data_IF_121493284611
#
_entry.id   IF_121493284611
#
_cell.length_a   1.000
_cell.length_b   1.000
_cell.length_c   1.000
_cell.angle_alpha   90.00
_cell.angle_beta   90.00
_cell.angle_gamma   90.00
#
_symmetry.space_group_name_H-M   'P 1'
#
loop_
_entity.id
_entity.type
_entity.pdbx_description
1 polymer ?
#
# COMPACT_ATOMS: atom_id res chain seq x y z
N UNK A 1 -9.78 18.43 -2.44
CA UNK A 1 -8.18 18.41 -2.38
C UNK A 1 -6.97 19.08 -1.26
N UNK A 2 -6.59 17.99 -0.64
CA UNK A 2 -5.59 18.42 0.31
C UNK A 2 -4.42 18.06 0.12
N UNK A 3 -3.86 19.09 0.50
CA UNK A 3 -2.23 18.85 0.35
C UNK A 3 -1.01 18.72 1.70
N UNK A 4 -0.44 18.32 2.02
CA UNK A 4 0.55 18.58 2.91
C UNK A 4 1.97 18.30 2.37
N UNK A 5 2.87 19.10 2.83
CA UNK A 5 4.11 19.55 2.47
C UNK A 5 4.93 20.03 3.69
N UNK A 6 5.69 19.08 4.10
CA UNK A 6 6.76 19.74 5.32
C UNK A 6 8.34 18.96 5.20
N UNK A 7 9.16 20.43 5.47
CA UNK A 7 10.56 19.96 5.59
C UNK A 7 11.75 18.94 6.38
N UNK A 8 10.81 18.94 7.59
CA UNK A 8 11.06 17.73 8.89
C UNK A 8 10.43 16.45 7.96
N UNK A 9 11.23 15.75 8.03
CA UNK A 9 10.96 14.26 7.49
C UNK A 9 10.21 13.39 8.52
N UNK A 10 10.56 13.63 10.04
CA UNK A 10 9.88 13.15 11.04
C UNK A 10 7.96 13.84 11.44
N UNK A 11 7.84 15.04 11.02
CA UNK A 11 6.84 15.34 10.76
C UNK A 11 6.65 15.08 9.76
N UNK A 12 6.46 14.50 8.75
CA UNK A 12 6.35 14.36 7.23
C UNK A 12 5.64 12.40 7.48
N UNK A 13 6.80 12.03 8.19
CA UNK A 13 6.25 10.75 8.75
C UNK A 13 5.30 10.29 9.52
N UNK A 14 5.05 10.97 10.16
CA UNK A 14 4.02 10.72 11.25
C UNK A 14 2.79 11.54 10.46
N UNK A 15 2.49 12.97 9.74
CA UNK A 15 1.17 12.92 9.27
C UNK A 15 1.20 11.73 8.25
N UNK A 16 1.81 11.00 7.26
CA UNK A 16 1.48 9.89 6.63
C UNK A 16 0.64 9.20 7.33
N UNK A 17 1.73 8.25 8.41
CA UNK A 17 0.90 7.54 9.55
C UNK A 17 -0.61 8.11 10.01
N UNK A 18 -0.99 9.02 10.05
CA UNK A 18 -2.16 9.52 10.84
C UNK A 18 -3.41 9.27 9.37
N UNK A 19 -2.62 9.14 8.52
CA UNK A 19 -3.44 9.59 6.96
C UNK A 19 -3.65 8.12 6.32
N UNK A 20 -2.86 7.47 6.65
CA UNK A 20 -2.86 5.93 6.12
C UNK A 20 -3.96 5.13 7.22
N UNK A 21 -4.36 5.87 8.37
CA UNK A 21 -5.59 5.23 9.13
C UNK A 21 -6.84 5.47 8.81
N UNK A 22 -6.95 6.47 7.92
CA UNK A 22 -8.44 7.02 7.27
C UNK A 22 -8.32 7.13 5.97
N UNK A 23 -7.44 6.25 5.03
CA UNK A 23 -7.76 5.91 3.29
C UNK A 23 -8.02 4.87 3.29
N UNK A 24 -9.07 5.12 1.90
CA UNK A 24 -9.92 3.98 1.82
C UNK A 24 -8.69 3.29 0.69
N UNK A 25 -7.94 3.89 -0.17
CA UNK A 25 -7.14 3.69 -1.19
C UNK A 25 -5.97 4.30 -0.88
N UNK A 26 -4.94 4.11 -1.30
CA UNK A 26 -3.57 4.77 -1.39
C UNK A 26 -2.62 4.84 -2.60
N UNK A 27 -2.72 5.30 -3.76
CA UNK A 27 -2.10 5.59 -5.00
C UNK A 27 -0.15 6.02 -4.25
N UNK A 28 0.29 4.80 -4.92
CA UNK A 28 2.03 4.89 -4.66
C UNK A 28 2.74 4.34 -5.72
N UNK A 29 3.76 4.65 -5.18
CA UNK A 29 4.76 4.01 -6.23
C UNK A 29 5.49 2.77 -5.46
N UNK A 30 5.79 1.43 -5.86
CA UNK A 30 6.10 0.40 -5.11
C UNK A 30 7.71 1.09 -3.98
N UNK A 31 6.80 1.20 -3.06
CA UNK A 31 8.10 1.44 -1.94
C UNK A 31 7.74 0.81 -0.67
N UNK A 32 8.32 1.71 0.36
CA UNK A 32 7.98 1.16 1.52
C UNK A 32 6.36 1.42 2.08
N UNK A 33 6.23 2.22 1.13
CA UNK A 33 4.79 2.20 1.44
C UNK A 33 4.06 1.03 0.73
N UNK A 34 4.01 0.12 0.59
CA UNK A 34 3.46 -0.83 -0.42
C UNK A 34 3.18 -1.82 1.18
N UNK A 35 4.08 -1.68 1.75
CA UNK A 35 4.06 -2.74 2.90
C UNK A 35 2.79 -2.45 3.57
N UNK A 36 2.26 -0.83 3.94
CA UNK A 36 0.92 -0.87 4.94
C UNK A 36 -0.30 -1.48 4.38
N UNK A 37 -0.91 -1.87 5.16
CA UNK A 37 -2.22 -2.28 5.52
C UNK A 37 -3.30 -1.42 5.03
N UNK A 38 -3.15 -1.08 3.74
CA UNK A 38 -4.51 -0.16 3.06
C UNK A 38 -4.35 -0.90 1.58
N UNK A 39 -5.62 -1.18 1.43
CA UNK A 39 -5.57 -1.20 -0.46
C UNK A 39 -4.52 -0.20 -1.29
N UNK A 40 -3.71 -0.76 -1.89
CA UNK A 40 -3.08 0.28 -2.99
C UNK A 40 -3.03 -0.32 -4.45
N UNK A 41 -2.90 1.09 -4.73
CA UNK A 41 -2.35 1.03 -6.14
C UNK A 41 -1.91 1.54 -6.56
N UNK A 42 -0.21 0.75 -7.13
CA UNK A 42 0.59 0.84 -7.67
C UNK A 42 0.93 1.53 -9.14
N UNK A 43 1.58 2.85 -9.14
CA UNK A 43 1.74 3.33 -10.46
C UNK A 43 3.43 3.18 -10.76
N UNK A 44 3.97 3.54 -11.68
CA UNK A 44 5.09 3.25 -12.05
C UNK A 44 6.52 3.27 -11.20
N UNK A 45 7.00 2.45 -11.03
CA UNK A 45 8.43 2.67 -9.92
C UNK A 45 9.45 3.64 -10.47
N UNK A 46 9.86 4.41 -9.52
CA UNK A 46 10.96 5.33 -10.58
C UNK A 46 12.63 3.82 -10.20
N UNK A 47 12.78 3.41 -9.21
CA UNK A 47 14.04 2.91 -9.37
C UNK A 47 13.50 0.59 -9.89
N UNK A 48 14.11 0.41 -10.69
CA UNK A 48 14.41 -1.26 -11.03
C UNK A 48 14.33 -2.00 -9.36
N UNK A 49 14.85 -1.98 -8.34
CA UNK A 49 14.63 -2.67 -7.63
C UNK A 49 13.33 -2.54 -6.74
N UNK A 50 12.83 -1.56 -6.90
CA UNK A 50 11.28 -1.72 -6.55
C UNK A 50 10.39 -2.25 -6.78
N UNK A 51 10.84 -2.78 -8.18
CA UNK A 51 9.28 -4.05 -8.95
C UNK A 51 8.64 -4.87 -8.33
N UNK A 52 9.77 -5.73 -7.19
CA UNK A 52 8.90 -6.16 -6.28
C UNK A 52 8.24 -6.04 -5.34
N UNK A 53 7.85 -4.70 -4.95
CA UNK A 53 7.04 -3.78 -4.02
C UNK A 53 5.84 -4.26 -4.54
N UNK A 54 5.14 -4.53 -5.92
CA UNK A 54 4.01 -4.29 -6.80
C UNK A 54 3.92 -5.81 -6.76
N UNK A 55 4.72 -6.37 -7.48
CA UNK A 55 4.50 -7.99 -7.18
C UNK A 55 4.30 -9.06 -6.01
N UNK A 56 4.82 -8.32 -5.02
CA UNK A 56 4.75 -8.74 -3.68
C UNK A 56 3.35 -8.22 -3.56
N UNK A 57 2.50 -7.05 -3.44
CA UNK A 57 1.65 -6.48 -2.71
C UNK A 57 0.52 -7.14 -3.92
N UNK A 58 0.45 -7.26 -5.36
CA UNK A 58 -0.41 -8.42 -6.14
C UNK A 58 -0.73 -9.86 -5.45
N UNK A 59 0.45 -10.14 -4.71
CA UNK A 59 0.88 -11.59 -4.07
C UNK A 59 -0.06 -11.72 -2.91
N UNK A 60 0.09 -10.75 -2.27
CA UNK A 60 -0.42 -10.61 -0.82
C UNK A 60 -2.04 -10.60 -1.02
N UNK A 61 -2.37 -9.65 -2.13
CA UNK A 61 -3.82 -9.60 -2.53
C UNK A 61 -4.32 -7.95 -1.83
N UNK A 62 -3.04 -7.28 -1.64
CA UNK A 62 -3.77 -5.61 -0.73
C UNK A 62 -3.11 -4.98 -1.99
N UNK A 63 -3.08 -4.93 -3.00
CA UNK A 63 -2.50 -3.82 -4.31
C UNK A 63 -2.23 -4.67 -5.46
N UNK A 64 -2.52 -3.53 -6.44
CA UNK A 64 -2.53 -4.00 -7.53
C UNK A 64 -0.81 -4.16 -8.10
N UNK A 65 -0.76 -4.89 -9.45
CA UNK A 65 0.14 -4.88 -9.90
C UNK A 65 0.81 -3.12 -10.42
N UNK A 66 2.05 -2.96 -10.90
CA UNK A 66 2.40 -1.96 -11.34
C UNK A 66 1.75 -1.46 -12.70
N UNK A 67 1.17 -0.44 -12.54
CA UNK A 67 0.08 0.54 -13.97
C UNK A 67 1.00 1.50 -13.97
N UNK A 68 1.34 1.22 -15.40
CA UNK A 68 2.05 2.04 -16.18
C UNK A 68 1.51 3.52 -16.89
N UNK A 69 -0.02 2.95 -17.07
CA UNK A 69 -0.15 4.03 -18.00
C UNK A 69 -1.45 4.79 -17.38
N UNK A 70 -1.52 6.10 -17.56
CA UNK A 70 -2.92 6.88 -16.76
C UNK A 70 -4.01 6.23 -17.21
N UNK A 71 -4.55 5.90 -17.90
CA UNK A 71 -5.90 5.19 -18.07
C UNK A 71 -5.70 4.28 -17.53
N UNK A 72 -4.69 3.56 -17.66
CA UNK A 72 -4.95 2.38 -16.19
C UNK A 72 -5.57 2.13 -14.86
N UNK A 73 -4.34 3.47 -14.60
CA UNK A 73 -4.83 3.87 -13.47
C UNK A 73 -6.31 4.24 -13.10
N UNK A 74 -6.89 5.24 -13.64
CA UNK A 74 -8.24 5.81 -13.89
C UNK A 74 -8.87 4.70 -14.08
N UNK A 75 -8.80 4.10 -15.07
CA UNK A 75 -9.92 2.68 -14.76
C UNK A 75 -10.17 1.82 -13.80
N UNK A 76 -8.78 1.60 -13.09
CA UNK A 76 -9.14 1.11 -12.05
C UNK A 76 -9.49 1.63 -10.97
N UNK A 77 -8.92 3.21 -10.62
CA UNK A 77 -10.06 4.20 -9.85
C UNK A 77 -11.41 3.79 -9.87
N UNK A 78 -11.96 3.97 -11.60
CA UNK A 78 -13.37 3.77 -11.75
C UNK A 78 -13.97 2.53 -11.06
N UNK A 79 -13.28 1.68 -11.38
CA UNK A 79 -13.88 0.31 -10.69
C UNK A 79 -13.73 0.24 -9.32
N UNK A 80 -13.01 1.09 -8.64
CA UNK A 80 -12.79 0.97 -7.01
C UNK A 80 -13.45 1.71 -6.72
N UNK A 81 -14.11 2.92 -7.39
CA UNK A 81 -15.39 3.55 -6.69
C UNK A 81 -16.89 3.32 -6.76
N UNK A 82 -16.59 2.62 -8.02
CA UNK A 82 -17.84 2.93 -9.00
C UNK A 82 -18.56 1.13 -8.87
N UNK A 83 -17.45 0.16 -8.90
CA UNK A 83 -17.75 -1.31 -8.78
C UNK A 83 -17.47 -1.77 -7.45
N UNK A 84 -18.12 -2.96 -6.97
CA UNK A 84 -18.03 -3.41 -5.70
C UNK A 84 -17.31 -4.67 -5.21
N UNK A 85 -16.34 -5.19 -6.21
CA UNK A 85 -15.52 -5.97 -6.73
C UNK A 85 -14.28 -6.12 -5.87
N UNK A 86 -13.24 -5.10 -6.50
CA UNK A 86 -12.28 -4.61 -6.16
C UNK A 86 -11.73 -4.59 -5.05
N UNK A 87 -12.33 -3.32 -4.73
CA UNK A 87 -11.91 -2.84 -2.71
C UNK A 87 -12.46 -4.14 -2.05
N UNK A 88 -13.29 -4.46 -2.01
CA UNK A 88 -13.88 -5.68 -1.05
C UNK A 88 -12.58 -7.21 -0.96
N UNK A 89 -12.27 -6.88 -2.06
CA UNK A 89 -11.05 -8.47 -2.37
C UNK A 89 -10.01 -7.96 -1.75
N UNK A 90 -9.59 -6.14 -1.99
CA UNK A 90 -8.27 -6.31 -1.52
C UNK A 90 -8.18 -6.06 0.31
N UNK A 91 -9.67 -5.55 0.62
CA UNK A 91 -9.43 -5.75 2.24
C UNK A 91 -9.72 -7.35 2.67
N UNK A 92 -10.23 -8.22 2.20
CA UNK A 92 -10.01 -9.54 2.60
C UNK A 92 -8.86 -9.61 2.16
N UNK A 93 -8.19 -9.55 0.87
CA UNK A 93 -6.39 -10.04 1.13
C UNK A 93 -5.90 -9.42 2.36
N UNK A 94 -6.13 -8.05 2.45
CA UNK A 94 -5.63 -7.58 4.22
C UNK A 94 -5.62 -8.16 4.74
N UNK A 95 -6.71 -8.71 5.93
CA UNK A 95 -7.07 -9.71 6.31
C UNK A 95 -6.90 -10.97 6.57
N UNK A 96 -6.91 -11.42 5.35
CA UNK A 96 -5.57 -12.62 5.41
C UNK A 96 -4.40 -12.61 5.88
N UNK A 97 -3.82 -11.49 5.16
CA UNK A 97 -2.59 -11.27 5.22
C UNK A 97 -2.10 -10.86 7.07
N UNK A 98 -3.08 -10.20 7.65
CA UNK A 98 -3.00 -9.72 8.69
C UNK A 98 -3.21 -11.15 9.59
N UNK A 99 -4.04 -11.99 9.48
CA UNK A 99 -3.97 -12.95 9.95
C UNK A 99 -3.12 -14.24 9.53
N UNK A 100 -2.15 -14.20 8.80
CA UNK A 100 -0.58 -14.96 8.46
C UNK A 100 0.58 -14.31 9.21
N UNK A 101 0.33 -13.11 9.90
CA UNK A 101 1.06 -12.14 10.73
C UNK A 101 2.21 -11.42 9.83
N UNK A 102 1.49 -11.83 8.18
CA UNK A 102 2.53 -10.74 7.09
C UNK A 102 2.77 -9.02 7.61
N UNK A 103 2.08 -8.53 8.64
CA UNK A 103 2.60 -7.45 9.05
C UNK A 103 2.95 -6.68 10.38
N UNK A 104 3.09 -7.89 10.89
CA UNK A 104 4.26 -8.14 12.15
C UNK A 104 5.46 -8.07 12.16
N UNK A 105 5.69 -8.03 11.20
CA UNK A 105 7.82 -8.39 10.61
C UNK A 105 8.89 -7.54 11.85
N UNK A 106 8.33 -6.24 11.82
CA UNK A 106 9.00 -5.64 12.99
C UNK A 106 9.22 -6.00 14.42
N UNK A 107 7.65 -6.40 14.57
CA UNK A 107 7.47 -7.48 15.79
C UNK A 107 8.13 -8.16 15.69
N UNK A 108 8.07 -9.45 15.24
CA UNK A 108 8.71 -10.53 15.07
C UNK A 108 10.36 -10.32 14.95
N UNK A 109 10.71 -9.14 14.66
CA UNK A 109 12.51 -9.34 14.62
C UNK A 109 13.08 -8.47 15.83
N UNK A 110 12.09 -7.89 16.58
CA UNK A 110 12.04 -7.55 18.05
C UNK A 110 12.50 -8.62 18.83
N UNK A 111 11.26 -9.02 18.43
CA UNK A 111 11.56 -10.12 19.44
C UNK A 111 12.09 -12.07 19.45
N UNK A 112 12.85 -11.97 18.27
CA UNK A 112 13.79 -12.83 18.05
C UNK A 112 15.20 -12.04 18.67
N UNK A 113 15.38 -10.67 17.93
CA UNK A 113 16.55 -10.06 18.81
C UNK A 113 16.77 -10.05 20.25
N UNK A 114 15.31 -10.21 20.98
CA UNK A 114 15.75 -10.31 22.65
C UNK A 114 15.63 -11.66 22.96
N UNK A 115 15.12 -12.77 22.40
CA UNK A 115 15.47 -13.77 22.81
C UNK A 115 16.58 -14.46 22.91
#
# INVERSE_FOLDING_TARGET
MQAFCHKDIFAAVYVTNLLLRRCDVLLTKPSELSFYPVPKLMIHRVGGHEAWGAIRAAEVGDGSYELDKTEEVLAMLDEITDGDEILPALCRGILRAKAAGIYNGAYEAVKLAVE
#
